data_IF_244645560755
#
_entry.id   IF_244645560755
#
_cell.length_a   1.000
_cell.length_b   1.000
_cell.length_c   1.000
_cell.angle_alpha   90.00
_cell.angle_beta   90.00
_cell.angle_gamma   90.00
#
_symmetry.space_group_name_H-M   'P 1'
#
loop_
_entity.id
_entity.type
_entity.pdbx_description
1 polymer ?
#
# COMPACT_ATOMS: atom_id res chain seq x y z
N UNK A 1 4.57 1.16 -15.53
CA UNK A 1 5.25 0.30 -14.79
C UNK A 1 3.99 -1.24 -15.52
N UNK A 2 4.20 -1.96 -16.34
CA UNK A 2 3.51 -2.87 -17.05
C UNK A 2 3.41 -4.29 -15.77
N UNK A 3 2.35 -4.59 -15.33
CA UNK A 3 1.60 -5.49 -14.68
C UNK A 3 2.16 -6.78 -15.17
N UNK A 4 3.26 -7.56 -13.87
CA UNK A 4 3.06 -8.71 -14.10
C UNK A 4 2.07 -9.38 -14.59
N UNK A 5 2.80 -10.69 -15.40
CA UNK A 5 2.29 -11.64 -16.09
C UNK A 5 1.51 -12.26 -15.22
N UNK A 6 2.15 -13.02 -14.23
CA UNK A 6 1.76 -13.82 -13.15
C UNK A 6 0.72 -13.09 -12.19
N UNK A 7 0.76 -11.79 -12.20
CA UNK A 7 -0.73 -11.08 -11.57
C UNK A 7 -1.47 -11.13 -12.39
N UNK A 8 -1.66 -10.98 -14.05
CA UNK A 8 -2.36 -11.08 -14.66
C UNK A 8 -3.36 -11.96 -15.06
N UNK A 9 -2.35 -13.40 -15.18
CA UNK A 9 -2.94 -14.43 -14.50
C UNK A 9 -3.97 -14.89 -13.73
N UNK A 10 -3.50 -14.15 -12.15
CA UNK A 10 -4.00 -14.82 -11.15
C UNK A 10 -5.50 -13.66 -11.03
N UNK A 11 -5.35 -12.50 -11.61
CA UNK A 11 -6.62 -11.94 -11.59
C UNK A 11 -7.28 -12.78 -13.01
N UNK A 12 -7.55 -13.20 -13.89
CA UNK A 12 -8.28 -13.70 -15.00
C UNK A 12 -8.48 -14.70 -14.27
N UNK A 13 -7.76 -15.52 -13.78
CA UNK A 13 -8.32 -17.07 -13.33
C UNK A 13 -9.45 -16.46 -12.27
N UNK A 14 -9.22 -15.53 -11.08
CA UNK A 14 -10.15 -15.10 -10.06
C UNK A 14 -11.45 -14.76 -11.01
N UNK A 15 -11.72 -13.76 -12.05
CA UNK A 15 -12.49 -13.01 -12.71
C UNK A 15 -13.17 -14.15 -13.07
N UNK A 16 -12.88 -15.21 -13.90
CA UNK A 16 -13.32 -16.03 -14.65
C UNK A 16 -13.71 -17.31 -13.66
N UNK A 17 -13.45 -17.62 -12.71
CA UNK A 17 -14.42 -18.86 -11.54
C UNK A 17 -15.01 -18.03 -10.92
N UNK A 18 -15.13 -16.50 -11.20
CA UNK A 18 -16.04 -16.08 -10.17
C UNK A 18 -17.70 -15.98 -11.15
N UNK A 19 -17.49 -15.68 -12.54
CA UNK A 19 -18.03 -15.31 -13.51
C UNK A 19 -19.21 -16.98 -13.92
N UNK A 20 -18.20 -17.87 -13.80
CA UNK A 20 -18.70 -19.24 -13.72
C UNK A 20 -19.51 -19.57 -12.93
N UNK A 21 -19.47 -19.35 -11.80
CA UNK A 21 -19.92 -19.38 -10.53
C UNK A 21 -21.07 -18.52 -10.12
N UNK A 22 -21.96 -17.63 -11.15
CA UNK A 22 -22.75 -16.66 -11.81
C UNK A 22 -22.63 -15.52 -9.53
N UNK A 23 -21.28 -15.52 -9.72
CA UNK A 23 -21.42 -14.65 -8.85
C UNK A 23 -21.41 -12.79 -9.03
N UNK A 24 -22.63 -12.19 -9.27
CA UNK A 24 -22.57 -10.64 -9.97
C UNK A 24 -21.93 -9.44 -9.84
N UNK A 25 -21.07 -9.65 -7.75
CA UNK A 25 -20.00 -8.96 -7.32
C UNK A 25 -19.39 -9.38 -6.54
N UNK A 26 -17.98 -8.86 -6.36
CA UNK A 26 -16.81 -9.56 -5.81
C UNK A 26 -15.84 -8.05 -6.04
N UNK A 27 -15.14 -8.31 -5.21
CA UNK A 27 -14.38 -7.98 -5.01
C UNK A 27 -12.77 -8.26 -5.81
N UNK A 28 -11.79 -7.05 -6.62
CA UNK A 28 -10.59 -7.44 -7.22
C UNK A 28 -9.65 -6.74 -6.01
N UNK A 29 -9.69 -5.49 -5.66
CA UNK A 29 -8.83 -4.97 -4.75
C UNK A 29 -9.48 -4.71 -3.14
N UNK A 30 -9.08 -4.86 -2.28
CA UNK A 30 -8.76 -4.66 -0.97
C UNK A 30 -8.14 -3.32 -0.87
N UNK A 31 -8.89 -2.21 -0.86
CA UNK A 31 -7.99 -1.60 -0.09
C UNK A 31 -7.64 -1.13 1.72
N UNK A 32 -6.65 -1.85 1.99
CA UNK A 32 -6.21 -2.20 3.37
C UNK A 32 -5.61 -0.86 4.10
N UNK A 33 -6.46 -0.41 4.89
CA UNK A 33 -5.80 1.22 5.64
C UNK A 33 -5.26 0.54 7.21
N UNK A 34 -4.05 0.06 6.86
CA UNK A 34 -3.75 -0.32 8.85
C UNK A 34 -3.60 0.48 9.87
N UNK A 35 -3.49 1.94 9.26
CA UNK A 35 -3.59 3.27 10.01
C UNK A 35 -4.11 4.59 9.00
N UNK A 36 -3.93 5.47 9.72
CA UNK A 36 -4.33 7.01 9.14
C UNK A 36 -3.11 8.00 9.11
N UNK A 37 -2.30 7.66 10.46
CA UNK A 37 -1.48 8.99 10.74
C UNK A 37 -0.32 8.70 9.82
N UNK A 38 0.31 10.07 9.54
CA UNK A 38 1.30 10.19 7.88
C UNK A 38 2.17 11.39 8.95
N UNK A 39 3.12 11.12 8.18
CA UNK A 39 5.24 12.23 8.57
C UNK A 39 4.79 13.43 7.45
N UNK A 40 3.40 13.39 6.90
CA UNK A 40 3.21 14.86 5.88
C UNK A 40 1.71 15.00 5.98
N UNK A 41 1.99 16.57 5.73
CA UNK A 41 0.04 16.63 5.74
C UNK A 41 0.15 17.82 4.19
N UNK A 42 -0.03 17.28 3.13
CA UNK A 42 0.28 16.86 1.92
C UNK A 42 -1.75 17.99 1.43
N UNK A 43 -1.47 18.95 1.01
CA UNK A 43 -2.73 19.84 0.76
C UNK A 43 -4.18 19.18 0.23
N UNK A 44 -4.10 17.96 -0.43
CA UNK A 44 -5.45 17.22 -0.59
C UNK A 44 -5.74 15.82 0.29
N UNK A 45 -4.65 16.08 1.39
CA UNK A 45 -5.02 14.56 1.94
C UNK A 45 -5.92 14.52 3.13
N UNK A 46 -7.25 14.00 2.89
CA UNK A 46 -8.10 14.13 4.02
C UNK A 46 -7.97 13.23 5.20
N UNK A 47 -7.43 12.08 4.90
CA UNK A 47 -6.91 10.39 5.98
C UNK A 47 -6.05 11.98 7.32
N UNK A 48 -5.44 12.60 7.32
CA UNK A 48 -4.78 13.47 8.21
C UNK A 48 -5.70 14.53 8.99
N UNK A 49 -6.77 14.68 8.31
CA UNK A 49 -7.76 15.47 8.79
C UNK A 49 -8.86 14.60 10.11
N UNK A 50 -8.43 13.17 10.47
CA UNK A 50 -9.04 12.72 11.65
C UNK A 50 -9.05 13.13 12.85
N UNK A 51 -9.23 12.86 14.02
CA UNK A 51 -9.31 13.23 15.25
C UNK A 51 -7.97 12.47 16.11
N UNK A 52 -7.25 13.49 16.83
CA UNK A 52 -6.39 12.66 17.01
C UNK A 52 -6.42 11.37 17.83
N UNK A 53 -7.35 11.28 18.76
CA UNK A 53 -7.73 9.23 18.76
C UNK A 53 -8.29 8.39 17.72
N UNK A 54 -8.32 8.23 16.51
CA UNK A 54 -8.18 7.92 15.57
C UNK A 54 -6.75 7.91 14.91
N UNK A 55 -6.25 8.85 14.93
CA UNK A 55 -4.78 8.83 14.23
C UNK A 55 -3.96 7.95 15.00
N UNK A 56 -4.12 7.68 16.09
CA UNK A 56 -3.59 6.71 17.10
C UNK A 56 -4.04 5.63 16.54
N UNK A 57 -4.62 4.84 16.27
CA UNK A 57 -5.31 4.14 16.37
C UNK A 57 -4.10 3.04 14.91
N UNK A 58 -4.05 1.85 15.27
CA UNK A 58 -3.63 0.98 14.11
C UNK A 58 -4.30 -0.24 14.03
N UNK A 59 -4.55 -1.13 13.13
CA UNK A 59 -4.95 -2.53 13.09
C UNK A 59 -3.81 -2.93 13.57
N UNK A 60 -4.00 -4.76 14.03
CA UNK A 60 -2.86 -5.33 14.52
C UNK A 60 -2.92 -6.15 13.22
N UNK A 61 -1.40 -7.00 13.04
CA UNK A 61 -1.32 -7.81 12.37
C UNK A 61 -2.61 -8.83 11.86
N UNK A 62 -3.45 -9.32 12.86
CA UNK A 62 -4.30 -10.79 12.76
C UNK A 62 -5.33 -9.38 12.10
N UNK A 63 -5.66 -8.71 12.64
CA UNK A 63 -7.05 -8.01 12.00
C UNK A 63 -6.73 -7.65 10.46
N UNK A 64 -5.56 -7.02 10.14
CA UNK A 64 -4.98 -6.93 8.81
C UNK A 64 -5.27 -8.49 7.77
N UNK A 65 -4.97 -9.15 7.88
CA UNK A 65 -4.74 -10.65 7.70
C UNK A 65 -6.36 -11.19 7.76
N UNK A 66 -6.66 -11.44 9.05
CA UNK A 66 -8.28 -11.70 8.38
C UNK A 66 -9.04 -11.00 7.38
N UNK A 67 -9.21 -9.50 7.42
CA UNK A 67 -9.58 -8.71 6.82
C UNK A 67 -9.50 -8.85 5.33
N UNK A 68 -8.19 -9.08 4.77
CA UNK A 68 -7.50 -10.09 3.45
C UNK A 68 -8.37 -11.24 3.65
N UNK A 69 -8.33 -11.95 4.24
CA UNK A 69 -9.10 -13.39 4.05
C UNK A 69 -10.50 -13.27 3.99
N UNK A 70 -11.55 -12.50 4.76
CA UNK A 70 -12.44 -11.95 4.04
C UNK A 70 -13.12 -11.81 3.05
N UNK A 71 -12.23 -10.47 2.28
CA UNK A 71 -12.61 -9.74 1.38
C UNK A 71 -12.29 -10.78 -0.01
N UNK A 72 -11.36 -11.73 0.44
CA UNK A 72 -11.15 -12.84 -0.85
C UNK A 72 -10.37 -12.44 -2.24
N UNK A 73 -10.15 -10.96 -2.16
CA UNK A 73 -9.32 -10.14 -3.37
C UNK A 73 -8.36 -10.95 -3.74
N UNK A 74 -8.06 -10.80 -4.79
CA UNK A 74 -6.62 -11.15 -5.15
C UNK A 74 -5.33 -10.34 -5.26
N UNK A 75 -5.63 -8.66 -4.94
CA UNK A 75 -5.05 -7.64 -4.67
C UNK A 75 -5.28 -6.92 -3.32
N UNK A 76 -4.16 -6.79 -2.96
CA UNK A 76 -4.53 -5.78 -1.93
C UNK A 76 -3.83 -4.38 -1.81
N UNK A 77 -4.17 -3.43 -1.90
CA UNK A 77 -3.40 -1.69 -1.83
C UNK A 77 -3.34 -1.78 -0.39
N UNK A 78 -2.24 -1.63 0.27
CA UNK A 78 -1.88 -0.82 1.45
C UNK A 78 -1.72 0.95 1.34
N UNK A 79 -2.84 1.75 0.95
CA UNK A 79 -3.03 2.79 0.96
C UNK A 79 -3.44 3.08 2.48
N UNK A 80 -3.18 4.60 2.84
CA UNK A 80 -3.38 5.12 4.72
C UNK A 80 -2.88 6.08 4.95
N UNK A 81 -2.53 6.61 5.80
CA UNK A 81 -1.61 8.07 5.89
C UNK A 81 -0.22 7.44 5.28
N UNK A 82 0.92 7.19 6.30
CA UNK A 82 1.87 6.50 5.82
C UNK A 82 2.00 4.82 6.39
N UNK A 83 1.86 3.99 5.75
CA UNK A 83 2.10 2.27 6.43
C UNK A 83 3.27 2.10 6.64
N UNK A 84 4.42 2.83 6.50
CA UNK A 84 5.42 2.66 6.89
C UNK A 84 5.76 3.24 8.19
N UNK A 85 4.66 3.92 9.13
CA UNK A 85 4.64 4.13 10.38
C UNK A 85 4.04 2.92 11.33
N UNK A 86 3.05 2.32 10.61
CA UNK A 86 3.05 0.83 11.20
C UNK A 86 3.98 0.25 11.82
N UNK A 87 4.05 -0.20 13.15
CA UNK A 87 5.05 -1.09 13.70
C UNK A 87 5.39 -2.06 13.03
N UNK A 88 3.94 -3.03 12.85
CA UNK A 88 4.36 -4.45 12.41
C UNK A 88 4.27 -4.35 10.45
N UNK A 89 4.45 -3.28 10.19
CA UNK A 89 4.06 -3.45 8.63
C UNK A 89 4.70 -4.30 7.73
N UNK A 90 5.99 -4.76 8.42
CA UNK A 90 6.78 -6.03 7.50
C UNK A 90 5.78 -7.15 7.65
N UNK A 91 5.44 -7.41 8.85
CA UNK A 91 4.48 -8.73 9.35
C UNK A 91 3.35 -9.01 8.43
N UNK A 92 2.46 -7.95 8.40
CA UNK A 92 1.27 -7.27 7.12
C UNK A 92 1.76 -8.05 5.88
N UNK A 93 2.95 -7.07 5.61
CA UNK A 93 3.10 -7.27 4.40
C UNK A 93 3.51 -9.40 3.93
N UNK A 94 4.41 -9.65 5.27
CA UNK A 94 4.56 -11.38 4.95
C UNK A 94 3.48 -11.82 4.98
N UNK A 95 2.49 -11.65 6.24
CA UNK A 95 1.24 -12.60 5.96
C UNK A 95 0.62 -12.35 4.48
N UNK A 96 0.65 -11.38 3.86
CA UNK A 96 0.08 -11.14 2.56
C UNK A 96 0.50 -11.68 1.50
N UNK A 97 1.68 -11.90 1.63
CA UNK A 97 2.78 -12.74 0.74
C UNK A 97 2.40 -14.47 0.86
N UNK A 98 2.12 -14.40 2.32
CA UNK A 98 2.16 -16.12 2.50
C UNK A 98 0.58 -16.51 1.95
N UNK A 99 -0.37 -15.48 2.13
CA UNK A 99 -1.62 -15.31 1.27
C UNK A 99 -2.12 -15.26 -0.27
N UNK A 100 -0.80 -15.04 -1.07
CA UNK A 100 -0.37 -15.27 -2.55
C UNK A 100 -1.02 -13.84 -3.02
N UNK A 101 -1.63 -12.70 -1.95
CA UNK A 101 -1.86 -12.10 -2.25
C UNK A 101 -1.06 -10.82 -3.33
N UNK A 102 -1.15 -9.90 -4.20
CA UNK A 102 -0.60 -9.05 -4.93
C UNK A 102 -0.92 -7.54 -4.04
N UNK A 103 -0.05 -6.84 -3.67
CA UNK A 103 0.15 -6.19 -2.76
C UNK A 103 0.86 -4.75 -3.86
N UNK A 104 0.52 -3.79 -2.90
CA UNK A 104 0.61 -2.37 -3.34
C UNK A 104 0.83 -1.93 -2.20
N UNK A 105 2.09 -1.38 -1.49
CA UNK A 105 2.65 -0.97 -0.91
C UNK A 105 2.54 0.99 -0.70
N UNK A 106 1.95 1.68 -1.01
CA UNK A 106 1.51 2.79 -1.16
C UNK A 106 2.25 3.86 -0.08
N UNK A 107 3.27 4.62 -0.67
CA UNK A 107 4.67 5.21 0.53
C UNK A 107 5.01 6.80 -0.42
N UNK A 108 5.15 7.30 0.80
CA UNK A 108 5.42 8.77 0.27
C UNK A 108 6.83 8.87 0.44
N UNK A 109 7.41 7.81 0.89
CA UNK A 109 9.40 7.20 0.79
C UNK A 109 10.40 7.75 1.63
N UNK A 110 9.50 8.29 2.25
CA UNK A 110 10.34 9.36 3.59
C UNK A 110 10.91 8.65 4.20
N UNK A 111 10.19 7.07 4.46
CA UNK A 111 10.86 6.01 5.51
C UNK A 111 11.15 4.90 4.99
N UNK A 112 11.04 4.34 3.47
CA UNK A 112 11.35 3.39 2.67
C UNK A 112 12.41 3.03 2.60
N UNK A 113 13.64 3.45 2.53
CA UNK A 113 15.18 3.31 2.53
C UNK A 113 15.72 2.76 4.35
N UNK A 114 15.12 3.21 4.87
CA UNK A 114 15.27 2.75 6.32
C UNK A 114 14.00 1.93 6.84
N UNK A 115 13.16 1.25 6.08
CA UNK A 115 13.00 0.13 6.51
C UNK A 115 13.04 -1.52 5.14
N UNK A 116 13.54 -0.95 3.70
CA UNK A 116 14.07 -1.85 2.82
C UNK A 116 14.63 -2.95 3.49
N UNK A 117 15.58 -3.21 4.18
CA UNK A 117 16.00 -4.61 4.73
C UNK A 117 14.93 -5.14 5.45
N UNK A 118 13.68 -4.71 6.08
CA UNK A 118 12.80 -5.66 6.72
C UNK A 118 12.11 -6.32 5.88
N UNK A 119 12.15 -6.16 4.38
CA UNK A 119 11.31 -6.93 3.18
C UNK A 119 11.62 -8.03 2.52
N UNK A 120 11.18 -8.97 2.51
CA UNK A 120 12.12 -9.72 1.63
C UNK A 120 11.73 -9.43 0.23
N UNK A 121 12.68 -9.90 -0.61
CA UNK A 121 11.81 -9.31 -2.66
C UNK A 121 10.95 -10.76 -2.78
N UNK A 122 9.76 -10.17 -3.13
CA UNK A 122 8.53 -11.09 -3.46
C UNK A 122 8.27 -10.91 -4.68
N UNK A 123 7.62 -11.84 -5.62
CA UNK A 123 6.98 -10.94 -6.97
C UNK A 123 4.94 -10.92 -6.60
N UNK A 124 5.08 -10.59 -5.52
CA UNK A 124 4.05 -10.14 -4.18
C UNK A 124 3.70 -8.69 -4.25
N UNK A 125 4.81 -8.62 -3.92
CA UNK A 125 5.12 -7.20 -3.66
C UNK A 125 5.51 -5.67 -4.55
N UNK A 126 5.05 -4.59 -4.72
CA UNK A 126 5.48 -3.82 -4.95
C UNK A 126 5.28 -3.27 -4.73
N UNK A 127 6.57 -1.81 -4.40
CA UNK A 127 6.64 -0.59 -3.90
C UNK A 127 5.72 0.60 -4.35
N UNK A 128 4.65 1.30 -4.11
CA UNK A 128 3.88 2.34 -4.78
C UNK A 128 4.18 3.91 -4.46
N UNK A 129 5.54 4.53 -4.53
CA UNK A 129 5.97 5.15 -4.77
C UNK A 129 5.16 6.57 -5.49
N UNK A 130 4.77 7.46 -4.19
CA UNK A 130 3.64 8.89 -4.26
C UNK A 130 4.60 9.81 -5.09
N UNK A 131 4.25 10.35 -6.00
CA UNK A 131 4.95 11.17 -6.99
C UNK A 131 3.80 11.73 -7.87
N UNK A 132 3.52 13.31 -7.74
CA UNK A 132 2.24 14.58 -7.91
C UNK A 132 3.16 15.60 -8.72
N UNK A 133 3.94 15.22 -9.50
CA UNK A 133 4.46 16.45 -10.60
C UNK A 133 6.11 16.62 -10.42
N UNK A 134 6.68 17.15 -11.12
CA UNK A 134 8.09 17.60 -11.15
C UNK A 134 8.54 17.81 -9.31
N UNK A 135 9.66 18.28 -9.46
CA UNK A 135 9.83 18.73 -8.10
C UNK A 135 9.26 19.65 -7.52
N UNK A 136 9.26 20.91 -8.14
CA UNK A 136 8.66 21.88 -7.40
C UNK A 136 6.76 21.77 -7.11
N UNK A 137 6.42 21.39 -8.25
CA UNK A 137 5.07 20.85 -8.29
C UNK A 137 4.46 19.60 -7.08
N UNK A 138 5.83 19.01 -6.89
CA UNK A 138 5.41 17.62 -6.30
C UNK A 138 5.59 17.91 -4.57
N UNK A 139 6.80 18.74 -4.07
CA UNK A 139 6.89 19.64 -2.67
C UNK A 139 6.34 20.90 -2.84
N UNK A 140 5.49 21.04 -3.59
CA UNK A 140 4.12 22.18 -3.32
C UNK A 140 2.82 21.25 -2.54
N UNK A 141 2.88 20.38 -3.44
CA UNK A 141 1.40 19.35 -3.24
C UNK A 141 1.86 18.56 -2.07
N UNK A 142 3.09 18.46 -1.56
CA UNK A 142 3.02 17.56 -0.20
C UNK A 142 3.73 18.46 1.22
N UNK A 143 3.19 19.75 0.65
CA UNK A 143 3.75 20.81 1.53
C UNK A 143 4.99 20.68 2.19
N UNK A 144 5.88 20.17 1.90
CA UNK A 144 7.37 20.17 2.27
C UNK A 144 8.58 20.19 1.18
N UNK A 145 9.10 21.27 1.15
CA UNK A 145 10.29 21.04 0.16
C UNK A 145 11.40 19.65 0.39
N UNK A 146 11.94 19.07 -0.37
CA UNK A 146 12.99 18.44 -0.71
C UNK A 146 12.36 16.78 -0.76
N UNK A 147 11.07 16.43 -0.47
CA UNK A 147 10.39 15.27 -0.53
C UNK A 147 10.86 14.73 -2.14
N UNK A 148 10.70 15.50 -3.09
CA UNK A 148 10.53 14.93 -4.56
C UNK A 148 12.21 14.12 -4.41
N UNK A 149 13.97 14.80 -4.01
CA UNK A 149 14.80 13.91 -4.22
C UNK A 149 15.04 12.62 -3.17
N UNK A 150 13.95 12.67 -2.20
CA UNK A 150 14.03 11.76 -0.94
C UNK A 150 13.39 10.66 -2.01
N UNK A 151 12.30 10.70 -2.60
CA UNK A 151 11.43 10.05 -3.22
C UNK A 151 12.36 9.74 -4.38
N UNK A 152 13.12 9.95 -5.12
CA UNK A 152 13.86 9.37 -6.03
C UNK A 152 15.24 8.59 -5.39
N UNK A 153 15.44 9.10 -4.69
CA UNK A 153 16.81 8.49 -4.01
C UNK A 153 16.10 7.13 -3.28
N UNK A 154 15.32 6.95 -2.65
CA UNK A 154 14.18 5.78 -2.31
C UNK A 154 14.28 4.94 -3.29
N UNK A 155 13.52 5.34 -4.34
CA UNK A 155 12.96 4.47 -5.44
C UNK A 155 14.74 3.63 -6.10
N UNK A 156 16.11 4.72 -6.45
CA UNK A 156 16.71 4.18 -6.49
C UNK A 156 17.60 3.10 -5.93
N UNK A 157 17.03 3.27 -4.88
CA UNK A 157 17.55 2.14 -3.78
C UNK A 157 17.11 0.82 -2.95
N UNK A 158 15.79 1.11 -3.56
CA UNK A 158 14.52 -0.61 -3.91
C UNK A 158 14.52 -1.10 -5.15
#
# INVERSE_FOLDING_TARGET
MTVPISQMWTVATYVLGKKIRRVKRYPTVLMLEPLFRCNLACAGCGKIQYPADVLRRHLSVDQCLRAADECGAPIVSNPGGEPLLHPDIDKIVEGLVAQKRYIYLCTNAILLEKHLDKFQPSKYLTFSVHLDGPKEEHDEAVCREGVYDVAIQAIRTA
#
